data_IF_206612494231
#
_entry.id   IF_206612494231
#
_cell.length_a   1.000
_cell.length_b   1.000
_cell.length_c   1.000
_cell.angle_alpha   90.00
_cell.angle_beta   90.00
_cell.angle_gamma   90.00
#
_symmetry.space_group_name_H-M   'P 1'
#
loop_
_entity.id
_entity.type
_entity.pdbx_description
1 polymer ?
#
# COMPACT_ATOMS: atom_id res chain seq x y z
N UNK A 1 15.49 -1.09 -44.69
CA UNK A 1 15.78 -0.29 -43.54
C UNK A 1 14.47 -0.13 -42.53
N UNK A 2 13.30 -0.64 -42.37
CA UNK A 2 12.25 0.34 -41.30
C UNK A 2 12.27 -0.91 -40.49
N UNK A 3 12.78 -2.20 -39.90
CA UNK A 3 12.88 -3.28 -39.21
C UNK A 3 13.99 -2.78 -38.31
N UNK A 4 15.26 -2.37 -38.96
CA UNK A 4 16.42 -1.52 -37.63
C UNK A 4 16.44 -0.87 -36.31
N UNK A 5 15.36 0.64 -37.43
CA UNK A 5 15.21 1.45 -37.25
C UNK A 5 14.42 1.27 -35.29
N UNK A 6 13.16 0.21 -35.38
CA UNK A 6 12.36 -0.34 -34.67
C UNK A 6 12.82 -0.88 -34.23
N UNK A 7 13.65 -2.07 -33.97
CA UNK A 7 14.60 -3.18 -33.13
C UNK A 7 15.89 -2.02 -32.60
N UNK A 8 16.32 -0.44 -32.57
CA UNK A 8 16.89 -0.09 -32.05
C UNK A 8 16.16 1.00 -31.13
N UNK A 9 14.93 1.48 -31.75
CA UNK A 9 13.98 1.92 -30.86
C UNK A 9 13.39 1.33 -29.19
N UNK A 10 13.14 0.07 -29.89
CA UNK A 10 12.98 -0.77 -28.98
C UNK A 10 14.02 -1.01 -27.53
N UNK A 11 15.28 -1.33 -27.94
CA UNK A 11 16.33 -1.53 -26.80
C UNK A 11 16.84 -0.91 -26.65
N UNK A 12 16.24 0.77 -26.82
CA UNK A 12 16.85 1.92 -26.08
C UNK A 12 15.77 2.21 -25.08
N UNK A 13 14.41 1.48 -24.86
CA UNK A 13 13.78 1.98 -23.65
C UNK A 13 13.51 1.14 -22.73
N UNK A 14 14.17 -0.16 -22.88
CA UNK A 14 13.97 -1.45 -22.97
C UNK A 14 14.19 -1.42 -20.92
N UNK A 15 15.28 -0.39 -20.20
CA UNK A 15 15.51 -0.37 -18.96
C UNK A 15 14.52 0.92 -18.37
N UNK A 16 14.00 1.40 -19.11
CA UNK A 16 13.14 2.69 -18.65
C UNK A 16 11.67 2.64 -18.00
N UNK A 17 11.18 2.94 -16.80
CA UNK A 17 9.87 3.05 -16.71
C UNK A 17 8.87 3.51 -18.05
N UNK A 18 7.19 3.20 -18.35
CA UNK A 18 6.82 3.56 -18.79
C UNK A 18 6.52 5.37 -19.02
N UNK A 19 6.64 5.75 -17.84
CA UNK A 19 7.11 7.12 -18.19
C UNK A 19 7.71 7.91 -18.23
N UNK A 20 9.19 7.16 -18.16
CA UNK A 20 10.78 7.90 -19.02
C UNK A 20 10.71 7.52 -20.37
N UNK A 21 9.81 6.00 -20.71
CA UNK A 21 10.11 5.67 -22.07
C UNK A 21 8.93 6.98 -23.07
N UNK A 22 7.96 7.40 -21.71
CA UNK A 22 7.25 8.08 -22.88
C UNK A 22 7.66 9.99 -22.79
N UNK A 23 8.63 10.42 -21.55
CA UNK A 23 9.02 11.42 -21.58
C UNK A 23 9.90 11.62 -22.73
N UNK A 24 10.84 10.49 -22.73
CA UNK A 24 11.92 10.10 -23.93
C UNK A 24 11.23 10.45 -25.34
N UNK A 25 9.81 9.75 -25.57
CA UNK A 25 9.29 9.76 -26.63
C UNK A 25 8.73 11.17 -27.00
N UNK A 26 8.45 11.93 -25.90
CA UNK A 26 8.41 13.45 -26.15
C UNK A 26 9.42 14.14 -26.59
N UNK A 27 10.43 14.22 -26.00
CA UNK A 27 11.37 14.72 -25.89
C UNK A 27 12.07 14.22 -27.76
N UNK A 28 12.08 12.96 -28.33
CA UNK A 28 12.26 12.70 -29.36
C UNK A 28 11.37 13.16 -30.74
N UNK A 29 10.23 13.62 -30.48
CA UNK A 29 9.09 14.72 -30.49
C UNK A 29 9.34 16.38 -30.69
N UNK A 30 10.50 16.60 -30.18
CA UNK A 30 10.75 17.96 -29.90
C UNK A 30 9.76 18.45 -28.91
N UNK A 31 8.99 17.73 -28.15
CA UNK A 31 7.47 18.48 -27.40
C UNK A 31 8.21 19.11 -26.36
N UNK A 32 9.02 18.58 -25.63
CA UNK A 32 9.74 18.94 -24.24
C UNK A 32 10.65 20.22 -24.07
N UNK A 33 10.04 20.75 -25.40
CA UNK A 33 10.98 22.21 -25.82
C UNK A 33 9.73 23.17 -25.26
N UNK A 34 8.51 22.91 -26.12
CA UNK A 34 6.90 23.33 -25.63
C UNK A 34 6.76 23.61 -24.43
N UNK A 35 5.81 24.40 -24.01
CA UNK A 35 5.14 24.95 -22.57
C UNK A 35 4.71 23.80 -21.77
N UNK A 36 3.88 22.67 -22.92
CA UNK A 36 3.20 21.96 -21.98
C UNK A 36 4.11 20.51 -22.07
N UNK A 37 5.08 20.33 -22.75
CA UNK A 37 5.61 19.32 -22.69
C UNK A 37 6.49 19.47 -21.48
N UNK A 38 7.10 21.12 -21.13
CA UNK A 38 7.78 21.35 -19.83
C UNK A 38 7.21 20.86 -18.80
N UNK A 39 5.72 21.68 -18.84
CA UNK A 39 4.94 21.69 -17.56
C UNK A 39 4.39 19.89 -17.46
N UNK A 40 4.63 19.17 -18.20
CA UNK A 40 4.16 17.85 -17.65
C UNK A 40 5.40 16.98 -17.19
N UNK A 41 6.74 17.16 -17.48
CA UNK A 41 7.94 17.05 -17.05
C UNK A 41 7.98 17.45 -15.33
N UNK A 42 7.71 18.47 -15.33
CA UNK A 42 7.66 19.84 -13.93
C UNK A 42 7.00 18.96 -12.85
N UNK A 43 5.40 19.01 -13.66
CA UNK A 43 4.66 17.78 -13.10
C UNK A 43 5.08 16.85 -12.12
N UNK A 44 5.33 16.05 -12.84
CA UNK A 44 5.88 14.73 -12.42
C UNK A 44 6.89 14.89 -11.03
N UNK A 45 7.64 16.04 -11.73
CA UNK A 45 8.69 16.14 -10.72
C UNK A 45 8.16 16.93 -9.16
N UNK A 46 7.33 18.25 -9.48
CA UNK A 46 6.85 18.29 -8.04
C UNK A 46 5.55 17.56 -7.09
N UNK A 47 5.25 16.70 -8.45
CA UNK A 47 4.47 15.42 -7.26
C UNK A 47 5.26 14.32 -6.61
N UNK A 48 6.66 14.33 -7.01
CA UNK A 48 6.99 13.51 -6.10
C UNK A 48 8.01 14.36 -5.08
N UNK A 49 8.23 15.48 -4.81
CA UNK A 49 9.09 16.57 -4.09
C UNK A 49 7.66 16.91 -3.05
N UNK A 50 6.66 16.97 -3.43
CA UNK A 50 5.40 17.90 -2.60
C UNK A 50 4.11 16.62 -2.38
N UNK A 51 4.52 15.18 -2.03
CA UNK A 51 3.60 14.04 -2.05
C UNK A 51 2.43 14.41 -1.73
N UNK A 52 1.22 13.55 -1.33
CA UNK A 52 -0.10 13.60 -0.64
C UNK A 52 0.31 12.80 0.74
N UNK A 53 0.47 13.30 1.89
CA UNK A 53 0.62 12.30 2.91
C UNK A 53 -1.30 12.17 3.03
N UNK A 54 -1.12 10.34 2.88
CA UNK A 54 -2.14 9.74 3.85
C UNK A 54 -2.24 8.62 4.65
N UNK A 55 -2.85 8.22 4.74
CA UNK A 55 -3.24 7.05 6.02
C UNK A 55 -4.12 5.96 5.43
N UNK A 56 -3.27 4.80 5.39
CA UNK A 56 -4.06 3.37 4.84
C UNK A 56 -4.93 2.95 5.68
N UNK A 57 -5.99 2.34 5.21
CA UNK A 57 -6.56 2.21 3.64
C UNK A 57 -7.14 3.38 3.25
N UNK A 58 -6.63 3.96 1.90
CA UNK A 58 -7.22 5.59 1.22
C UNK A 58 -8.14 5.03 0.34
N UNK A 59 -8.86 6.01 0.17
CA UNK A 59 -9.20 6.10 -1.31
C UNK A 59 -9.73 7.67 -1.85
N UNK A 60 -9.53 7.70 -2.73
CA UNK A 60 -9.71 9.63 -3.34
C UNK A 60 -10.42 9.10 -5.00
N UNK A 61 -11.34 10.14 -5.35
CA UNK A 61 -11.84 10.15 -6.52
C UNK A 61 -11.15 11.52 -6.80
N UNK A 62 -10.46 11.46 -8.08
CA UNK A 62 -9.89 12.66 -8.63
C UNK A 62 -10.20 13.24 -9.73
N UNK A 63 -10.07 14.93 -10.39
CA UNK A 63 -10.13 14.96 -11.43
C UNK A 63 -8.87 15.46 -12.24
N UNK A 64 -8.26 15.06 -13.21
CA UNK A 64 -7.22 15.67 -14.08
C UNK A 64 -7.93 16.26 -15.12
N UNK A 65 -7.30 17.82 -15.29
CA UNK A 65 -7.63 19.02 -16.78
C UNK A 65 -6.82 18.48 -17.69
N UNK A 66 -7.69 17.83 -19.06
CA UNK A 66 -6.38 17.53 -20.50
C UNK A 66 -5.70 18.74 -20.34
N UNK A 67 -6.04 19.69 -20.73
CA UNK A 67 -5.63 21.04 -20.22
C UNK A 67 -4.10 21.66 -19.74
N UNK A 68 -4.48 20.87 -18.63
CA UNK A 68 -3.04 21.46 -17.30
C UNK A 68 -2.29 20.11 -16.86
N UNK A 69 -1.24 20.03 -17.80
CA UNK A 69 -0.38 18.94 -17.33
C UNK A 69 -0.44 18.87 -15.30
N UNK A 70 -0.48 17.76 -15.21
CA UNK A 70 -0.63 17.32 -13.52
C UNK A 70 -0.54 16.10 -13.33
N UNK A 71 0.23 15.78 -12.01
CA UNK A 71 0.41 14.82 -11.33
C UNK A 71 0.02 14.81 -9.88
N UNK A 72 0.20 13.53 -9.71
CA UNK A 72 -0.11 13.36 -8.00
C UNK A 72 0.43 11.91 -7.71
N UNK A 73 1.19 12.24 -6.22
CA UNK A 73 1.92 11.33 -5.54
C UNK A 73 1.28 10.92 -4.18
N UNK A 74 1.13 9.74 -3.92
CA UNK A 74 0.87 9.55 -2.60
C UNK A 74 1.59 9.10 -1.76
N UNK A 75 2.57 9.58 -0.32
CA UNK A 75 3.18 8.62 0.42
C UNK A 75 2.58 7.78 1.28
N UNK A 76 2.83 6.73 1.24
CA UNK A 76 2.79 5.71 2.09
C UNK A 76 3.76 4.79 2.80
N UNK A 77 3.60 4.55 3.69
CA UNK A 77 4.41 3.17 4.55
C UNK A 77 3.90 1.90 4.58
N UNK A 78 4.43 1.29 4.62
CA UNK A 78 4.49 -0.08 4.20
C UNK A 78 4.98 -0.42 4.82
N UNK A 79 4.89 -1.93 6.08
CA UNK A 79 5.46 -2.15 7.13
C UNK A 79 5.93 -3.57 6.06
N UNK A 80 7.09 -4.38 6.89
CA UNK A 80 7.44 -5.53 6.59
C UNK A 80 6.29 -6.51 6.95
N UNK A 81 6.14 -7.38 6.14
CA UNK A 81 4.88 -8.56 6.45
C UNK A 81 3.70 -8.19 5.88
N UNK A 82 3.53 -6.54 5.20
CA UNK A 82 2.25 -5.99 4.93
C UNK A 82 2.17 -6.46 3.51
N UNK A 83 1.61 -6.27 2.63
CA UNK A 83 1.07 -5.85 0.91
C UNK A 83 0.23 -4.91 0.87
N UNK A 84 0.81 -4.53 -0.15
CA UNK A 84 0.04 -2.68 -0.34
C UNK A 84 -0.79 -3.97 -1.61
N UNK A 85 -2.07 -3.38 -1.48
CA UNK A 85 -2.93 -3.58 -2.88
C UNK A 85 -3.41 -2.18 -3.49
N UNK A 86 -3.26 -2.11 -4.75
CA UNK A 86 -3.15 -0.34 -4.97
C UNK A 86 -4.17 -0.76 -6.24
N UNK A 87 -5.79 -0.39 -6.51
CA UNK A 87 -6.55 -0.23 -7.48
C UNK A 87 -6.45 1.39 -8.32
N UNK A 88 -5.82 1.69 -9.46
CA UNK A 88 -6.44 2.50 -10.07
C UNK A 88 -7.34 2.16 -11.44
N UNK A 89 -8.14 3.16 -11.65
CA UNK A 89 -9.01 3.19 -12.52
C UNK A 89 -9.29 5.31 -12.88
N UNK A 90 -9.25 5.31 -14.43
CA UNK A 90 -9.28 6.43 -15.05
C UNK A 90 -10.85 6.40 -16.30
N UNK A 91 -11.45 7.28 -15.82
CA UNK A 91 -13.06 7.15 -16.67
C UNK A 91 -12.82 8.35 -17.60
N UNK A 92 -12.72 8.63 -18.52
CA UNK A 92 -12.68 9.78 -19.65
C UNK A 92 -13.36 9.78 -21.00
N UNK A 93 -14.13 8.64 -20.98
CA UNK A 93 -14.45 8.75 -22.68
C UNK A 93 -13.50 8.22 -23.70
N UNK A 94 -12.15 8.12 -23.64
CA UNK A 94 -11.24 8.18 -24.49
C UNK A 94 -10.31 6.90 -23.61
N UNK A 95 -9.43 6.60 -24.65
CA UNK A 95 -8.52 5.92 -24.72
C UNK A 95 -6.96 6.81 -23.96
N UNK A 96 -6.86 6.31 -22.61
CA UNK A 96 -5.85 7.13 -22.30
C UNK A 96 -4.14 6.07 -21.67
N UNK A 97 -3.35 6.63 -21.49
CA UNK A 97 -2.36 6.09 -20.70
C UNK A 97 -2.63 6.76 -18.98
N UNK A 98 -2.16 6.07 -18.44
CA UNK A 98 -1.70 6.70 -17.03
C UNK A 98 -0.67 6.01 -16.76
N UNK A 99 0.13 6.49 -15.98
CA UNK A 99 1.45 5.99 -15.40
C UNK A 99 1.43 6.40 -14.29
N UNK A 100 0.96 4.59 -13.45
CA UNK A 100 1.42 4.73 -12.26
C UNK A 100 2.74 3.95 -11.49
N UNK A 101 3.03 4.70 -10.91
CA UNK A 101 4.62 4.31 -10.57
C UNK A 101 4.98 4.55 -8.62
N UNK A 102 5.40 3.32 -8.77
CA UNK A 102 5.47 3.05 -7.04
C UNK A 102 7.01 2.91 -7.29
N UNK A 103 7.60 4.25 -6.54
CA UNK A 103 8.91 4.75 -5.73
C UNK A 103 8.68 4.02 -4.50
N UNK A 104 10.28 3.10 -3.90
CA UNK A 104 10.80 3.30 -2.44
C UNK A 104 11.23 4.37 -2.01
N UNK A 105 10.94 5.62 -0.93
CA UNK A 105 11.58 6.34 -0.49
C UNK A 105 13.40 5.96 -0.30
N UNK A 106 14.45 6.72 -0.09
CA UNK A 106 16.06 6.51 0.11
C UNK A 106 15.18 6.86 1.83
N UNK A 107 16.66 6.65 2.52
CA UNK A 107 16.84 6.55 4.16
C UNK A 107 17.53 8.17 4.06
N UNK A 108 18.14 8.71 3.04
CA UNK A 108 18.51 9.96 3.20
C UNK A 108 17.45 10.82 2.08
N UNK A 109 17.33 12.01 2.72
CA UNK A 109 16.23 12.75 2.02
C UNK A 109 16.94 13.54 0.99
N UNK A 110 17.69 13.65 0.54
CA UNK A 110 18.36 14.61 -0.62
C UNK A 110 18.82 13.56 -1.69
N UNK A 111 18.83 11.98 -1.82
CA UNK A 111 18.65 10.98 -2.35
C UNK A 111 17.46 10.97 -3.58
N UNK A 112 17.18 10.88 -4.85
CA UNK A 112 16.29 10.16 -5.40
C UNK A 112 15.37 9.07 -5.28
N UNK A 113 14.41 9.08 -5.17
CA UNK A 113 13.04 7.98 -4.69
C UNK A 113 13.62 6.68 -5.65
N UNK A 114 13.67 5.64 -5.06
CA UNK A 114 14.33 4.27 -6.37
C UNK A 114 12.63 3.51 -6.87
N UNK A 115 12.29 3.53 -8.36
CA UNK A 115 11.51 2.85 -8.83
C UNK A 115 11.55 1.86 -8.21
N UNK A 116 10.49 0.93 -8.70
CA UNK A 116 10.02 -0.42 -7.95
C UNK A 116 9.10 -1.43 -8.53
N UNK A 117 8.44 -0.56 -9.65
CA UNK A 117 6.95 -0.68 -10.20
C UNK A 117 6.24 0.42 -10.81
N UNK A 118 6.19 0.08 -12.01
CA UNK A 118 5.43 0.85 -13.49
C UNK A 118 4.98 0.22 -14.08
N UNK A 119 3.82 1.07 -14.28
CA UNK A 119 2.84 0.68 -15.19
C UNK A 119 1.95 1.84 -15.90
N UNK A 120 1.63 1.72 -17.52
CA UNK A 120 1.04 2.72 -18.38
C UNK A 120 -0.78 2.47 -18.72
N UNK A 121 -0.73 1.30 -18.28
CA UNK A 121 -2.14 1.20 -18.77
C UNK A 121 -3.69 0.98 -17.38
N UNK A 122 -4.38 1.37 -17.63
CA UNK A 122 -5.55 1.24 -16.90
C UNK A 122 -7.04 1.00 -16.93
N UNK A 123 -7.85 0.06 -16.41
CA UNK A 123 -7.96 -0.35 -15.03
C UNK A 123 -6.72 -1.25 -14.52
N UNK A 124 -6.29 -0.91 -13.52
CA UNK A 124 -5.19 -2.54 -13.19
C UNK A 124 -5.60 -2.48 -11.38
N UNK A 125 -5.23 -3.45 -10.81
CA UNK A 125 -5.08 -3.65 -9.73
C UNK A 125 -3.51 -4.17 -9.69
N UNK A 126 -2.93 -3.69 -9.11
CA UNK A 126 -1.28 -3.97 -8.60
C UNK A 126 -0.94 -4.03 -7.08
N UNK A 127 0.24 -5.20 -6.88
CA UNK A 127 -0.07 -5.81 -6.01
C UNK A 127 1.96 -5.41 -5.18
N UNK A 128 2.55 -4.92 -4.06
CA UNK A 128 3.64 -4.93 -3.76
C UNK A 128 3.59 -5.47 -2.46
N UNK A 129 4.63 -6.67 -1.98
CA UNK A 129 5.38 -7.14 -0.83
C UNK A 129 6.47 -7.04 -0.53
N UNK A 130 6.96 -5.35 -0.17
CA UNK A 130 8.41 -5.21 0.40
C UNK A 130 9.12 -6.55 1.27
N UNK A 131 10.56 -6.64 0.96
CA UNK A 131 11.16 -7.62 1.49
C UNK A 131 11.42 -7.09 2.81
N UNK A 132 11.28 -5.38 2.63
CA UNK A 132 11.99 -4.57 4.19
C UNK A 132 10.82 -3.43 4.25
N UNK A 133 10.38 -3.38 5.55
CA UNK A 133 9.39 -2.00 5.43
C UNK A 133 9.70 -0.68 5.17
N UNK A 134 9.23 0.25 4.92
CA UNK A 134 9.57 1.25 4.54
C UNK A 134 8.79 2.60 3.77
N UNK A 135 9.07 3.62 3.37
CA UNK A 135 8.66 4.37 2.75
C UNK A 135 8.26 4.54 1.53
N UNK A 136 7.46 4.57 0.75
CA UNK A 136 6.66 4.68 -0.65
C UNK A 136 5.65 6.07 -1.26
N UNK A 137 6.32 6.24 -2.63
CA UNK A 137 5.21 6.93 -3.53
C UNK A 137 4.21 6.15 -4.05
N UNK A 138 3.49 6.39 -4.02
CA UNK A 138 2.68 6.06 -5.76
C UNK A 138 2.25 7.19 -6.12
N UNK A 139 2.68 7.11 -7.68
CA UNK A 139 2.35 8.71 -8.55
C UNK A 139 1.62 8.00 -9.59
N UNK A 140 0.38 8.89 -10.27
CA UNK A 140 -0.18 8.93 -11.01
C UNK A 140 0.04 10.26 -12.05
N UNK A 141 0.00 9.50 -13.01
CA UNK A 141 0.09 11.14 -14.24
C UNK A 141 -0.49 10.40 -15.50
N UNK A 142 -1.12 11.11 -15.95
CA UNK A 142 -1.69 10.91 -17.21
C UNK A 142 -0.86 11.07 -18.56
N UNK A 143 -0.78 10.74 -19.45
CA UNK A 143 -0.23 11.63 -21.23
C UNK A 143 -0.75 12.73 -21.08
N UNK A 144 0.26 13.49 -21.65
CA UNK A 144 -0.10 14.91 -22.09
C UNK A 144 -1.56 14.88 -23.13
N UNK A 145 -2.08 15.97 -22.85
CA UNK A 145 -3.63 16.60 -23.08
C UNK A 145 -4.18 15.61 -23.18
N UNK A 146 -4.35 14.46 -21.86
CA UNK A 146 -5.15 13.28 -21.60
C UNK A 146 -5.11 13.84 -19.89
N UNK A 147 -6.52 13.46 -19.49
CA UNK A 147 -7.11 13.88 -18.14
C UNK A 147 -8.64 12.82 -18.04
N UNK A 148 -9.63 14.07 -17.00
CA UNK A 148 -10.79 12.78 -16.65
C UNK A 148 -10.71 12.08 -15.37
N UNK A 149 -12.24 11.86 -14.52
CA UNK A 149 -11.71 11.61 -13.35
C UNK A 149 -11.08 9.79 -12.95
N UNK A 150 -10.82 9.84 -12.14
CA UNK A 150 -9.42 8.82 -11.87
C UNK A 150 -9.83 8.41 -9.99
N UNK A 151 -9.87 7.03 -10.35
CA UNK A 151 -10.15 6.54 -8.67
C UNK A 151 -8.95 6.05 -8.40
N UNK A 152 -8.20 6.25 -6.95
CA UNK A 152 -7.13 5.26 -6.27
C UNK A 152 -7.69 4.71 -4.89
N UNK A 153 -7.53 3.66 -4.77
CA UNK A 153 -7.90 2.67 -3.67
C UNK A 153 -6.74 1.81 -3.51
N UNK A 154 -6.00 2.37 -2.16
CA UNK A 154 -4.87 2.15 -1.67
C UNK A 154 -5.32 1.07 -0.14
N UNK A 155 -4.70 -0.40 -0.21
CA UNK A 155 -5.15 -1.16 0.57
C UNK A 155 -3.61 -1.79 1.57
N UNK A 156 -3.88 -1.91 2.59
CA UNK A 156 -2.49 -2.80 3.33
C UNK A 156 -3.21 -4.26 3.69
N UNK A 157 -2.46 -5.49 3.63
CA UNK A 157 -3.48 -6.26 3.81
C UNK A 157 -1.89 -7.37 4.61
N UNK A 158 -2.56 -8.31 5.36
CA UNK A 158 -1.02 -9.50 6.08
C UNK A 158 -0.87 -10.65 4.73
N UNK A 159 0.47 -10.32 4.69
CA UNK A 159 1.03 -11.28 3.69
C UNK A 159 0.82 -12.50 3.53
N UNK A 160 0.45 -13.05 5.35
CA UNK A 160 0.15 -14.49 5.27
C UNK A 160 -1.01 -14.62 5.89
N UNK A 161 -2.10 -16.12 5.15
CA UNK A 161 -3.05 -16.50 6.13
C UNK A 161 -2.77 -16.81 7.66
N UNK A 162 -3.76 -16.40 8.37
CA UNK A 162 -3.90 -17.20 9.64
C UNK A 162 -3.43 -18.67 9.96
N UNK A 163 -2.72 -19.02 10.48
CA UNK A 163 -2.07 -20.09 11.03
C UNK A 163 -3.11 -21.32 12.02
N UNK A 164 -4.26 -20.48 12.17
CA UNK A 164 -5.15 -21.74 13.06
C UNK A 164 -6.70 -21.75 12.45
N UNK A 165 -7.00 -22.72 12.33
CA UNK A 165 -8.84 -22.58 11.89
C UNK A 165 -9.49 -21.90 12.45
N UNK A 166 -10.58 -21.00 12.45
CA UNK A 166 -11.34 -20.63 12.90
C UNK A 166 -10.83 -18.91 13.96
N UNK A 167 -10.01 -18.52 14.13
CA UNK A 167 -8.90 -17.82 15.09
C UNK A 167 -8.38 -16.58 14.06
N UNK A 168 -8.03 -15.51 14.68
CA UNK A 168 -7.36 -14.55 14.09
C UNK A 168 -6.18 -13.94 15.40
N UNK A 169 -6.02 -12.81 14.85
CA UNK A 169 -5.11 -12.47 15.97
C UNK A 169 -5.30 -11.65 17.66
N UNK A 170 -6.28 -11.90 17.34
CA UNK A 170 -7.06 -11.92 19.01
C UNK A 170 -6.83 -12.98 19.95
N UNK A 171 -6.22 -13.93 19.09
CA UNK A 171 -5.70 -15.25 19.74
C UNK A 171 -4.12 -15.60 20.13
N UNK A 172 -3.10 -14.32 19.61
CA UNK A 172 -2.12 -14.41 19.73
C UNK A 172 -2.17 -13.27 20.98
N UNK A 173 -1.40 -14.57 22.44
CA UNK A 173 -1.71 -13.91 23.52
C UNK A 173 0.65 -13.88 23.89
N UNK A 174 1.42 -14.08 23.44
CA UNK A 174 2.81 -14.25 23.69
C UNK A 174 3.48 -13.91 22.61
N UNK A 175 3.73 -12.60 22.19
CA UNK A 175 4.37 -12.00 21.17
C UNK A 175 6.21 -12.02 21.19
N UNK A 176 6.17 -11.99 20.20
CA UNK A 176 8.01 -12.15 19.68
C UNK A 176 8.58 -11.17 20.90
N UNK A 177 9.86 -11.41 21.32
CA UNK A 177 10.87 -10.64 22.09
C UNK A 177 10.29 -10.43 23.10
N UNK A 178 9.54 -11.55 23.98
CA UNK A 178 8.88 -11.69 24.76
C UNK A 178 9.78 -12.74 25.91
N UNK A 179 10.40 -12.10 27.09
CA UNK A 179 10.88 -13.09 28.33
C UNK A 179 10.44 -14.72 28.04
N UNK A 180 11.65 -15.54 27.47
CA UNK A 180 11.08 -17.11 28.37
C UNK A 180 12.62 -17.58 28.91
N UNK A 181 11.61 -18.51 29.76
CA UNK A 181 13.11 -19.69 30.53
C UNK A 181 13.45 -18.32 31.64
N UNK A 182 12.54 -17.07 32.21
CA UNK A 182 13.37 -16.64 33.11
C UNK A 182 14.08 -15.74 32.54
N UNK A 183 14.31 -15.03 31.46
CA UNK A 183 14.95 -14.35 30.97
C UNK A 183 15.73 -14.77 30.19
N UNK A 184 16.38 -15.88 30.09
CA UNK A 184 17.82 -16.50 29.34
C UNK A 184 17.34 -16.54 28.22
N UNK A 185 16.07 -17.04 27.37
CA UNK A 185 15.85 -16.54 26.07
C UNK A 185 14.53 -15.93 25.80
N UNK A 186 15.13 -15.07 24.34
CA UNK A 186 13.60 -14.56 23.74
C UNK A 186 12.91 -15.41 22.84
N UNK A 187 11.39 -15.10 22.86
CA UNK A 187 10.07 -15.66 21.94
C UNK A 187 10.40 -15.31 20.40
N UNK A 188 10.66 -16.64 19.90
CA UNK A 188 11.90 -16.39 18.23
C UNK A 188 10.07 -16.35 17.55
N UNK A 189 8.83 -16.26 18.26
CA UNK A 189 7.79 -16.36 17.43
C UNK A 189 6.50 -15.51 18.09
N UNK A 190 5.55 -16.23 17.27
CA UNK A 190 3.57 -15.93 18.64
C UNK A 190 3.44 -16.68 18.65
N UNK A 191 2.57 -17.02 19.98
CA UNK A 191 1.73 -18.26 20.41
C UNK A 191 0.41 -17.41 20.29
N UNK A 192 -0.17 -18.85 19.48
CA UNK A 192 -1.51 -18.97 19.04
C UNK A 192 -2.17 -19.65 19.90
N UNK A 193 -3.50 -18.97 20.81
CA UNK A 193 -4.08 -19.74 21.93
C UNK A 193 -5.29 -20.90 21.28
N UNK A 194 -5.70 -21.70 21.26
CA UNK A 194 -6.63 -22.52 20.87
C UNK A 194 -6.70 -23.75 21.59
N UNK A 195 -7.96 -24.54 20.88
CA UNK A 195 -8.03 -26.04 21.53
C UNK A 195 -7.20 -27.38 21.37
N UNK A 196 -7.15 -28.07 21.85
CA UNK A 196 -6.38 -29.33 21.88
C UNK A 196 -6.74 -29.45 20.34
N UNK A 197 -6.29 -30.06 19.00
CA UNK A 197 -7.18 -30.38 18.10
C UNK A 197 -7.66 -29.77 17.14
N UNK A 198 -7.27 -28.24 17.44
CA UNK A 198 -7.68 -27.21 16.31
C UNK A 198 -6.66 -27.67 15.23
N UNK A 199 -7.53 -27.26 13.92
CA UNK A 199 -6.29 -27.66 12.78
C UNK A 199 -5.70 -26.57 12.69
N UNK A 200 -4.22 -26.64 12.26
CA UNK A 200 -3.21 -25.96 12.20
C UNK A 200 -3.15 -26.26 10.72
N UNK A 201 -2.81 -24.76 10.04
CA UNK A 201 -3.22 -24.30 8.49
C UNK A 201 -1.99 -23.71 7.99
N UNK A 202 -1.57 -24.27 6.75
CA UNK A 202 -0.60 -23.74 5.63
C UNK A 202 -1.01 -22.27 5.42
N UNK A 203 0.19 -21.06 6.08
CA UNK A 203 -0.27 -19.35 6.08
C UNK A 203 0.44 -19.10 4.55
N UNK A 204 0.91 -19.82 3.57
CA UNK A 204 1.66 -19.72 2.66
C UNK A 204 1.73 -21.10 1.67
N UNK A 205 1.18 -21.12 -0.08
CA UNK A 205 1.38 -21.84 -0.20
C UNK A 205 3.38 -22.47 -0.91
N UNK A 206 3.10 -23.62 -0.64
CA UNK A 206 4.99 -24.47 -0.45
C UNK A 206 4.87 -25.43 0.09
N UNK A 207 6.73 -25.68 0.06
CA UNK A 207 6.81 -26.84 0.29
C UNK A 207 7.05 -27.35 1.65
N UNK A 208 6.52 -28.39 2.90
CA UNK A 208 6.46 -28.85 3.43
C UNK A 208 8.51 -29.66 3.74
N UNK A 209 9.11 -29.01 4.12
CA UNK A 209 10.70 -29.14 4.11
C UNK A 209 11.17 -30.33 5.43
N UNK A 210 10.58 -30.00 6.65
CA UNK A 210 11.19 -31.15 7.45
C UNK A 210 9.58 -31.66 8.65
N UNK A 211 9.19 -32.74 8.40
CA UNK A 211 8.38 -33.22 9.67
C UNK A 211 8.79 -33.93 11.14
N UNK A 212 9.35 -33.05 12.34
CA UNK A 212 9.86 -33.92 13.69
C UNK A 212 9.53 -33.64 14.53
N UNK A 213 9.96 -34.60 15.46
CA UNK A 213 9.81 -34.63 16.83
C UNK A 213 11.02 -33.98 17.23
N UNK A 214 11.04 -32.55 18.59
CA UNK A 214 12.21 -32.45 18.71
C UNK A 214 11.77 -32.35 20.35
N UNK A 215 12.55 -32.04 21.21
CA UNK A 215 12.76 -31.78 22.65
C UNK A 215 11.84 -30.58 22.77
N UNK A 216 12.26 -28.94 22.49
CA UNK A 216 11.73 -28.20 22.81
C UNK A 216 10.46 -27.84 21.89
N UNK A 217 10.27 -27.82 20.62
CA UNK A 217 9.20 -27.92 19.69
C UNK A 217 7.95 -28.93 20.03
N UNK A 218 8.55 -29.59 20.37
CA UNK A 218 7.67 -31.33 20.88
C UNK A 218 7.47 -31.82 19.11
N UNK A 219 5.84 -32.03 18.37
CA UNK A 219 6.02 -32.25 17.17
C UNK A 219 5.72 -31.16 15.95
N UNK A 220 6.86 -31.01 15.38
CA UNK A 220 6.54 -29.78 14.52
C UNK A 220 6.61 -29.88 13.12
N UNK A 221 6.33 -29.18 12.36
CA UNK A 221 6.47 -28.77 10.63
C UNK A 221 7.09 -27.58 10.60
N UNK A 222 7.89 -27.81 9.40
CA UNK A 222 8.64 -26.66 8.41
C UNK A 222 7.88 -26.55 7.70
N UNK A 223 7.10 -25.55 7.28
CA UNK A 223 7.19 -25.32 5.31
C UNK A 223 7.94 -24.20 5.17
N UNK A 224 8.81 -24.67 4.05
CA UNK A 224 9.17 -23.62 2.97
C UNK A 224 8.46 -22.49 2.00
N UNK A 225 8.23 -21.13 2.42
CA UNK A 225 7.34 -20.28 1.73
C UNK A 225 8.51 -19.92 0.21
N UNK A 226 8.51 -20.34 -0.89
CA UNK A 226 9.52 -20.02 -2.03
C UNK A 226 9.34 -18.38 -2.65
N UNK A 227 7.87 -17.76 -2.46
CA UNK A 227 7.97 -16.42 -2.85
C UNK A 227 8.60 -15.39 -1.89
N UNK A 228 8.42 -15.43 -0.49
CA UNK A 228 9.09 -14.86 0.39
C UNK A 228 10.47 -15.40 1.20
N UNK A 229 11.19 -16.45 0.29
CA UNK A 229 12.46 -17.08 0.42
C UNK A 229 12.60 -17.17 2.41
N UNK A 230 11.33 -17.97 2.75
CA UNK A 230 11.26 -18.07 4.58
C UNK A 230 11.10 -19.18 4.49
N UNK A 231 11.43 -20.00 5.77
CA UNK A 231 11.06 -21.13 6.07
C UNK A 231 9.66 -20.75 7.52
N UNK A 232 8.54 -21.34 7.22
CA UNK A 232 7.57 -21.01 8.52
C UNK A 232 7.38 -22.07 9.23
N UNK A 233 7.28 -21.85 10.93
CA UNK A 233 7.52 -22.76 11.80
C UNK A 233 6.69 -23.42 12.44
N UNK A 234 5.87 -24.47 12.93
CA UNK A 234 4.41 -24.67 13.43
C UNK A 234 4.65 -25.59 14.54
N UNK A 235 4.77 -25.32 15.94
CA UNK A 235 5.17 -26.23 16.82
C UNK A 235 4.48 -26.59 17.94
N UNK A 236 4.60 -27.93 18.87
CA UNK A 236 4.04 -28.30 20.13
C UNK A 236 2.61 -28.93 19.47
N UNK A 237 2.56 -29.18 18.23
CA UNK A 237 1.36 -30.05 17.76
C UNK A 237 0.81 -31.41 18.63
N UNK A 238 -0.06 -31.22 18.52
CA UNK A 238 -0.68 -32.99 19.03
C UNK A 238 -0.64 -33.58 18.20
N UNK A 239 -0.97 -33.56 16.76
CA UNK A 239 -0.24 -34.04 15.42
C UNK A 239 -0.23 -33.84 14.37
N UNK A 240 0.77 -34.45 13.42
CA UNK A 240 1.10 -34.00 12.43
C UNK A 240 0.47 -34.47 10.87
N UNK A 241 -0.63 -33.91 10.25
CA UNK A 241 -1.16 -34.65 8.72
C UNK A 241 -0.26 -34.01 7.85
N UNK A 242 0.46 -33.77 7.84
CA UNK A 242 1.34 -33.86 6.40
C UNK A 242 3.07 -34.09 6.52
N UNK A 243 3.57 -34.78 5.42
CA UNK A 243 5.04 -36.11 5.30
C UNK A 243 5.69 -34.64 4.67
N UNK A 244 7.32 -34.93 4.99
CA UNK A 244 8.24 -34.21 4.35
C UNK A 244 7.95 -33.76 2.90
N UNK A 245 7.62 -33.15 2.12
CA UNK A 245 8.13 -33.17 0.59
C UNK A 245 6.70 -33.19 0.12
N UNK A 246 6.10 -33.01 1.07
CA UNK A 246 4.61 -32.31 0.54
C UNK A 246 4.29 -31.24 0.17
N UNK A 247 4.06 -30.61 -1.30
CA UNK A 247 3.37 -29.69 -1.17
C UNK A 247 1.99 -29.14 -1.33
N UNK A 248 1.86 -28.13 -0.23
CA UNK A 248 0.60 -27.40 0.30
C UNK A 248 0.19 -26.04 -0.26
N UNK A 249 -1.12 -26.26 -0.35
CA UNK A 249 -1.99 -24.72 -0.54
C UNK A 249 -2.18 -23.94 0.20
N UNK A 250 -2.87 -22.83 0.54
CA UNK A 250 -2.69 -21.48 1.67
C UNK A 250 -4.49 -22.54 1.95
N UNK A 251 -4.36 -22.73 3.44
CA UNK A 251 -5.35 -22.96 3.82
C UNK A 251 -5.56 -24.95 4.38
N UNK A 252 -4.71 -25.44 3.67
CA UNK A 252 -4.41 -26.71 3.99
C UNK A 252 -3.89 -27.10 5.28
N UNK A 253 -4.58 -28.12 5.96
CA UNK A 253 -3.97 -28.76 7.62
C UNK A 253 -2.73 -29.25 7.55
N UNK A 254 -1.80 -28.54 8.23
CA UNK A 254 -0.49 -29.28 9.05
C UNK A 254 -0.44 -30.58 9.46
N UNK A 255 -1.35 -29.98 10.79
CA UNK A 255 -1.68 -30.98 11.90
C UNK A 255 -2.34 -29.98 12.96
N UNK A 256 -2.48 -30.45 14.03
CA UNK A 256 -3.34 -29.83 14.83
C UNK A 256 -2.44 -29.45 16.60
N UNK A 257 -3.39 -28.47 16.93
CA UNK A 257 -2.99 -27.57 17.96
C UNK A 257 -2.91 -28.57 19.28
N UNK A 258 -1.78 -28.64 20.12
CA UNK A 258 -1.33 -29.38 21.07
C UNK A 258 -0.57 -28.79 21.97
N UNK A 259 0.37 -29.40 22.83
CA UNK A 259 0.91 -28.75 24.06
C UNK A 259 2.68 -29.49 24.12
N UNK A 260 2.58 -30.47 22.56
CA UNK A 260 4.11 -30.88 23.34
C UNK A 260 5.24 -30.38 23.44
N UNK A 261 6.01 -31.34 23.57
CA UNK A 261 7.72 -30.97 23.89
C UNK A 261 7.42 -29.73 25.33
N UNK A 262 8.18 -28.83 24.91
CA UNK A 262 8.32 -27.98 26.17
C UNK A 262 7.11 -27.44 27.06
N UNK A 263 6.02 -27.03 26.01
CA UNK A 263 4.70 -26.55 26.36
C UNK A 263 3.66 -26.98 26.78
N UNK A 264 4.40 -28.69 27.53
CA UNK A 264 3.15 -30.28 27.91
C UNK A 264 2.41 -29.60 29.68
N UNK A 265 3.11 -28.18 30.18
CA UNK A 265 2.42 -27.98 31.76
C UNK A 265 1.39 -26.53 31.56
N UNK A 266 1.44 -25.66 29.91
CA UNK A 266 0.44 -24.49 29.59
C UNK A 266 -0.23 -25.21 28.68
N UNK A 267 -1.52 -24.46 28.73
CA UNK A 267 -2.38 -24.50 27.78
C UNK A 267 -2.14 -24.52 26.28
N UNK A 268 -2.93 -25.48 26.02
CA UNK A 268 -2.71 -25.66 24.02
C UNK A 268 -2.47 -24.65 23.01
N UNK A 269 -1.88 -24.29 22.39
CA UNK A 269 -1.26 -23.09 21.70
C UNK A 269 -0.16 -23.78 20.57
N UNK A 270 -0.39 -23.25 19.67
CA UNK A 270 0.25 -23.07 18.45
C UNK A 270 2.14 -22.35 18.39
N UNK A 271 2.68 -22.83 18.61
CA UNK A 271 4.33 -21.63 18.66
C UNK A 271 4.34 -21.75 16.83
N UNK A 272 3.99 -20.32 16.54
CA UNK A 272 4.31 -19.95 15.05
C UNK A 272 5.63 -19.06 14.84
N UNK A 273 6.92 -19.20 13.63
CA UNK A 273 7.58 -18.45 13.54
C UNK A 273 8.33 -18.67 12.51
N UNK A 274 8.57 -17.13 12.16
CA UNK A 274 9.35 -17.63 10.95
C UNK A 274 10.71 -17.22 10.96
N UNK A 275 11.38 -17.37 10.02
CA UNK A 275 12.83 -18.04 9.54
C UNK A 275 13.54 -17.52 8.36
N UNK A 276 14.10 -16.54 8.09
CA UNK A 276 15.10 -16.09 6.94
C UNK A 276 16.26 -16.61 7.10
N UNK A 277 16.86 -16.57 5.60
CA UNK A 277 18.55 -17.15 5.77
C UNK A 277 18.56 -15.79 5.22
N UNK A 278 19.92 -15.93 6.41
CA UNK A 278 21.17 -14.42 7.26
C UNK A 278 20.08 -13.70 8.04
N UNK A 279 19.35 -13.57 8.52
CA UNK A 279 18.39 -12.67 9.34
C UNK A 279 17.82 -13.30 10.28
N UNK A 280 18.15 -14.72 10.86
CA UNK A 280 17.36 -15.63 11.99
C UNK A 280 15.67 -15.44 11.69
N UNK A 281 15.46 -15.59 13.19
CA UNK A 281 13.67 -15.31 13.15
C UNK A 281 13.42 -13.76 12.92
N UNK A 282 12.01 -13.98 12.73
CA UNK A 282 11.43 -12.74 12.36
C UNK A 282 10.18 -12.47 13.01
N UNK A 283 9.65 -11.39 13.62
CA UNK A 283 8.86 -11.25 14.22
C UNK A 283 7.59 -11.15 13.53
N UNK A 284 6.73 -13.06 13.74
CA UNK A 284 5.48 -12.50 12.88
C UNK A 284 4.45 -11.93 12.53
N UNK A 285 4.18 -11.30 14.04
CA UNK A 285 3.03 -10.47 14.22
C UNK A 285 2.41 -9.56 12.76
N UNK A 286 3.58 -8.76 12.20
CA UNK A 286 3.09 -7.67 10.53
C UNK A 286 2.48 -8.47 9.83
N UNK A 287 3.35 -10.20 9.36
CA UNK A 287 2.92 -11.07 8.86
C UNK A 287 0.73 -11.63 8.88
N UNK A 288 0.88 -11.80 10.37
CA UNK A 288 -0.57 -12.36 10.70
C UNK A 288 -1.50 -11.15 10.68
N UNK A 289 -0.99 -10.09 10.98
CA UNK A 289 -2.05 -8.49 11.82
C UNK A 289 -2.87 -8.13 10.70
N UNK A 290 -3.65 -8.06 9.64
CA UNK A 290 -4.02 -7.37 8.65
C UNK A 290 -4.00 -5.37 9.11
N UNK A 291 -4.20 -4.77 8.81
CA UNK A 291 -3.83 -3.31 9.04
C UNK A 291 -5.17 -3.17 9.34
N UNK A 292 -5.34 -2.38 10.18
CA UNK A 292 -6.80 -1.47 10.94
C UNK A 292 -7.02 -0.37 10.08
N UNK A 293 -8.38 -0.70 9.37
CA UNK A 293 -9.59 0.47 9.11
C UNK A 293 -10.06 -0.06 7.89
N UNK A 294 -11.16 0.72 7.90
CA UNK A 294 -12.09 0.37 6.52
C UNK A 294 -11.80 1.56 5.63
N UNK A 295 -12.42 1.51 4.49
CA UNK A 295 -12.07 2.80 3.55
C UNK A 295 -13.17 3.53 3.72
N UNK A 296 -12.98 4.95 4.46
CA UNK A 296 -14.28 5.89 4.62
C UNK A 296 -15.32 6.11 3.27
N UNK A 297 -16.39 5.84 3.77
CA UNK A 297 -17.73 6.14 2.97
C UNK A 297 -17.32 7.61 2.28
N UNK A 298 -17.50 7.69 1.00
CA UNK A 298 -17.27 8.68 -0.53
C UNK A 298 -18.51 9.53 -0.05
N UNK A 299 -18.48 10.75 0.59
CA UNK A 299 -19.44 12.14 0.78
C UNK A 299 -19.27 13.00 0.73
N UNK A 300 -18.11 13.41 0.50
CA UNK A 300 -17.98 14.78 -0.29
C UNK A 300 -19.04 14.18 -2.04
N UNK A 301 -19.17 15.89 -2.17
CA UNK A 301 -20.20 16.50 -3.80
C UNK A 301 -18.93 15.78 -4.51
N UNK A 302 -18.63 14.54 -5.37
CA UNK A 302 -18.15 14.68 -6.34
C UNK A 302 -18.60 15.33 -7.74
N UNK A 303 -19.76 15.75 -8.09
CA UNK A 303 -20.17 16.98 -8.67
C UNK A 303 -19.17 18.54 -8.94
N UNK A 304 -18.41 18.50 -7.40
CA UNK A 304 -17.93 19.45 -8.04
C UNK A 304 -16.27 19.16 -8.34
N UNK A 305 -16.09 17.99 -8.79
CA UNK A 305 -14.34 17.69 -9.18
C UNK A 305 -14.42 19.10 -9.84
N UNK A 306 -13.33 18.90 -10.24
CA UNK A 306 -12.55 20.31 -11.51
C UNK A 306 -12.75 21.71 -11.10
N UNK A 307 -14.20 22.24 -10.38
CA UNK A 307 -14.46 23.31 -9.95
C UNK A 307 -14.48 24.16 -9.29
N UNK A 308 -14.67 25.33 -9.24
CA UNK A 308 -14.23 25.97 -7.88
C UNK A 308 -15.20 26.23 -7.01
N UNK A 309 -14.94 26.18 -5.37
CA UNK A 309 -15.99 26.32 -4.61
C UNK A 309 -15.13 27.45 -3.55
N UNK A 310 -15.75 27.96 -2.71
CA UNK A 310 -15.53 29.20 -1.72
C UNK A 310 -15.90 27.98 -0.47
N UNK A 311 -15.36 28.75 0.76
CA UNK A 311 -15.27 28.24 1.88
C UNK A 311 -16.24 29.63 2.74
N UNK A 312 -17.52 28.55 3.13
CA UNK A 312 -18.48 29.52 4.01
C UNK A 312 -18.61 30.05 5.28
N UNK A 313 -17.00 29.73 5.53
CA UNK A 313 -16.85 30.69 7.08
C UNK A 313 -15.53 31.22 7.48
N UNK A 314 -15.24 31.94 8.26
CA UNK A 314 -13.86 32.01 8.82
C UNK A 314 -13.19 30.66 9.69
N UNK A 315 -12.03 30.87 9.64
CA UNK A 315 -10.89 29.86 10.75
C UNK A 315 -11.26 28.79 10.26
N UNK A 316 -11.76 28.33 8.55
CA UNK A 316 -11.61 26.89 8.60
C UNK A 316 -10.05 26.57 8.11
N UNK A 317 -9.91 24.98 9.00
CA UNK A 317 -8.81 24.48 8.68
C UNK A 317 -8.26 23.67 7.71
N UNK A 318 -6.86 23.96 6.61
CA UNK A 318 -6.71 23.58 5.61
C UNK A 318 -5.72 22.78 6.32
N UNK A 319 -5.99 21.18 5.92
CA UNK A 319 -4.90 20.43 6.67
C UNK A 319 -4.31 19.62 5.05
N UNK A 320 -3.07 18.79 6.08
CA UNK A 320 -2.38 17.64 5.16
C UNK A 320 -3.18 16.44 4.16
N UNK A 321 -3.79 16.00 5.82
CA UNK A 321 -4.71 14.66 5.13
C UNK A 321 -6.29 14.98 5.28
N UNK A 322 -6.96 14.21 4.69
CA UNK A 322 -8.10 14.14 4.99
C UNK A 322 -9.00 13.83 5.82
N UNK A 323 -8.66 14.03 7.02
CA UNK A 323 -9.24 13.74 8.18
C UNK A 323 -8.99 14.74 9.46
N UNK A 324 -9.39 14.41 10.66
CA UNK A 324 -9.60 15.58 11.25
C UNK A 324 -8.32 15.82 12.53
N UNK A 325 -7.67 14.68 12.66
CA UNK A 325 -6.68 14.09 12.77
C UNK A 325 -5.27 15.17 12.29
N UNK A 326 -5.47 15.07 10.83
CA UNK A 326 -4.48 15.65 9.85
C UNK A 326 -3.79 16.83 10.45
N UNK A 327 -2.65 17.02 9.69
CA UNK A 327 -1.92 18.27 10.83
C UNK A 327 -2.86 19.83 9.86
N UNK A 328 -2.69 20.70 10.83
CA UNK A 328 -3.29 22.11 10.52
C UNK A 328 -2.30 22.77 9.53
N UNK A 329 -2.13 22.92 8.60
CA UNK A 329 -1.49 23.91 7.41
C UNK A 329 -1.75 24.99 7.79
N UNK A 330 -2.95 25.32 7.48
CA UNK A 330 -2.94 27.26 8.02
C UNK A 330 -4.55 27.19 8.26
N UNK A 331 -5.11 28.24 9.00
CA UNK A 331 -6.65 28.76 8.74
C UNK A 331 -7.33 29.66 7.60
N UNK A 332 -8.38 29.00 7.17
CA UNK A 332 -8.85 29.98 5.90
C UNK A 332 -9.46 30.91 6.46
N UNK A 333 -9.74 31.95 5.19
CA UNK A 333 -11.15 32.97 5.50
C UNK A 333 -12.47 32.67 5.40
N UNK A 334 -13.47 33.36 5.21
CA UNK A 334 -14.66 33.21 4.29
C UNK A 334 -14.40 33.57 3.19
N UNK A 335 -15.16 32.89 1.96
CA UNK A 335 -15.42 33.12 1.11
C UNK A 335 -13.99 32.90 0.07
N UNK A 336 -13.04 32.51 0.87
CA UNK A 336 -11.65 31.93 0.21
C UNK A 336 -11.45 30.97 -0.79
N UNK A 337 -11.50 31.34 -2.34
CA UNK A 337 -11.93 30.40 -3.41
C UNK A 337 -10.85 29.14 -3.29
N UNK A 338 -11.32 27.98 -3.79
CA UNK A 338 -10.83 26.88 -3.93
C UNK A 338 -10.60 25.84 -5.10
N UNK A 339 -9.89 25.75 -6.39
CA UNK A 339 -10.35 24.78 -7.04
C UNK A 339 -10.51 23.05 -6.39
N UNK A 340 -11.30 22.30 -6.40
CA UNK A 340 -11.32 20.84 -6.19
C UNK A 340 -10.75 20.41 -7.08
N UNK A 341 -9.41 19.46 -6.73
CA UNK A 341 -8.80 19.05 -7.17
C UNK A 341 -9.43 17.09 -7.23
N UNK A 342 -9.96 17.06 -6.19
CA UNK A 342 -10.04 14.96 -5.73
C UNK A 342 -11.29 15.22 -4.32
N UNK A 343 -11.52 14.34 -3.92
CA UNK A 343 -12.75 14.06 -2.80
C UNK A 343 -12.52 12.80 -2.34
N UNK A 344 -12.12 12.71 -1.03
CA UNK A 344 -11.88 11.74 -0.23
C UNK A 344 -12.49 11.25 1.12
N UNK A 345 -13.82 10.39 1.31
CA UNK A 345 -14.58 10.82 2.28
C UNK A 345 -15.41 11.94 2.40
N UNK A 346 -15.07 12.56 3.63
CA UNK A 346 -15.61 13.73 3.88
C UNK A 346 -15.31 14.97 3.52
N UNK A 347 -13.63 14.42 2.94
CA UNK A 347 -12.75 16.21 2.58
C UNK A 347 -12.88 16.45 0.90
N UNK A 348 -13.08 17.55 0.31
CA UNK A 348 -12.05 17.80 -1.02
C UNK A 348 -10.38 17.93 -0.13
N UNK A 349 -9.67 17.43 -1.15
CA UNK A 349 -8.46 17.69 -1.79
C UNK A 349 -8.72 18.99 -2.56
N UNK A 350 -7.57 20.50 -2.43
CA UNK A 350 -8.09 21.72 -3.01
C UNK A 350 -6.92 22.23 -3.28
N UNK A 351 -6.99 23.23 -4.42
CA UNK A 351 -5.81 24.02 -4.59
C UNK A 351 -6.03 25.48 -4.30
N UNK A 352 -5.62 26.22 -3.70
CA UNK A 352 -6.20 27.38 -3.32
C UNK A 352 -5.45 28.76 -4.37
N UNK A 353 -5.54 29.76 -4.64
CA UNK A 353 -4.87 30.55 -5.79
C UNK A 353 -3.84 30.64 -5.50
N UNK A 354 -2.84 30.49 -4.47
CA UNK A 354 -1.26 30.60 -4.35
C UNK A 354 -0.36 29.31 -4.50
N UNK A 355 -1.16 28.89 -5.09
CA UNK A 355 -0.84 27.05 -5.39
C UNK A 355 -1.06 25.93 -4.34
N UNK A 356 -0.76 26.65 -3.03
CA UNK A 356 -0.94 25.75 -1.77
C UNK A 356 -1.85 24.47 -2.32
N UNK A 357 -1.76 23.53 -1.62
CA UNK A 357 -2.62 22.18 -1.41
C UNK A 357 -2.89 21.56 -0.64
N UNK A 358 -4.07 21.21 -0.10
CA UNK A 358 -4.40 20.81 1.12
C UNK A 358 -6.18 19.92 1.46
N UNK A 359 -6.32 19.42 2.70
CA UNK A 359 -7.85 19.24 2.45
C UNK A 359 -8.59 20.34 3.33
N UNK A 360 -9.86 20.50 2.59
CA UNK A 360 -11.23 21.36 3.40
C UNK A 360 -12.47 20.00 3.08
N UNK A 361 -13.10 20.00 5.00
CA UNK A 361 -14.35 19.46 4.47
C UNK A 361 -15.22 19.94 3.76
N UNK A 362 -15.80 19.18 3.13
CA UNK A 362 -16.59 19.49 1.49
C UNK A 362 -17.68 20.14 1.74
N UNK A 363 -18.37 19.51 3.06
CA UNK A 363 -19.26 20.70 3.92
C UNK A 363 -19.87 21.85 4.43
N UNK A 364 -18.21 22.30 4.47
CA UNK A 364 -17.95 24.02 5.12
C UNK A 364 -17.39 24.67 3.42
N UNK A 365 -18.19 23.96 2.50
CA UNK A 365 -17.65 25.07 1.07
C UNK A 365 -19.21 25.02 0.27
N UNK A 366 -18.98 25.99 -0.76
CA UNK A 366 -20.46 26.22 -1.64
C UNK A 366 -19.37 25.76 -3.07
N UNK A 367 -20.61 26.25 -4.18
CA UNK A 367 -20.12 26.34 -5.31
C UNK A 367 -19.81 28.20 -5.92
N UNK A 368 -18.80 28.20 -6.17
CA UNK A 368 -18.07 29.57 -6.14
C UNK A 368 -19.13 30.68 -7.77
N UNK A 369 -19.54 29.89 -8.53
CA UNK A 369 -20.51 30.53 -9.10
C UNK A 369 -21.88 31.16 -8.85
N UNK A 370 -22.36 30.44 -7.55
CA UNK A 370 -23.25 31.00 -6.98
C UNK A 370 -23.22 32.37 -6.04
N UNK A 371 -24.45 33.12 -6.04
CA UNK A 371 -24.26 34.22 -5.67
C UNK A 371 -24.01 34.53 -4.10
N UNK A 372 -23.35 35.44 -3.55
CA UNK A 372 -22.96 35.72 -1.82
C UNK A 372 -24.35 35.67 -1.05
N UNK A 373 -24.49 34.72 -0.24
CA UNK A 373 -25.76 35.09 0.99
C UNK A 373 -26.63 34.47 0.05
N UNK A 374 -27.00 33.27 -0.84
CA UNK A 374 -27.59 32.26 -0.97
C UNK A 374 -28.35 31.62 0.08
N UNK A 375 -28.54 31.57 1.04
CA UNK A 375 -28.99 31.09 2.18
C UNK A 375 -31.41 30.97 1.86
#
# INVERSE_FOLDING_TARGET
MGCEEIEQVQDRFRDMTPHEAYQASLSDAGLTTTALGHDWILAAHQAVQAPVEISLPFQEEGFITPEQPSAVAYRLTIGRGQRLTAEVSLTNGEETRVFVDLFRMAENEDDPPRPILSTDSVPGTFEHEPWRGGDFLLRLQPELLRGGTYTVTLQLEAQLAFPVEGHGVRSIQSVFGADRDAGRRSHDGVDIFARRGTPVLATSAGRVNRVQVTNLGGKVVWLRDPIRNSNIYFAHLDSQAVSRGQEVEIGDTLGFVGNTGNARTTPPHLHFGIYRRGEGPVNPDPFLRPPRGTIEEQTADLGQLGEWVRLLNDGIRLRAAPNRRGEVLRELGQYTPLRVLAGSGEYFRVKLPDGAYGYVASRLTEPANLPLGSE
#
